data_IF_711709197214
#
_entry.id   IF_711709197214
#
_cell.length_a   1.000
_cell.length_b   1.000
_cell.length_c   1.000
_cell.angle_alpha   90.00
_cell.angle_beta   90.00
_cell.angle_gamma   90.00
#
_symmetry.space_group_name_H-M   'P 1'
#
loop_
_entity.id
_entity.type
_entity.pdbx_description
1 polymer ?
#
# COMPACT_ATOMS: atom_id res chain seq x y z
N UNK A 1 -7.82 14.77 -21.43
CA UNK A 1 -7.83 13.72 -20.02
C UNK A 1 -8.69 14.27 -18.82
N UNK A 2 -9.38 13.85 -18.09
CA UNK A 2 -10.12 14.39 -16.93
C UNK A 2 -9.21 14.07 -16.29
N UNK A 3 -8.82 15.13 -15.34
CA UNK A 3 -7.60 15.11 -13.92
C UNK A 3 -8.27 14.30 -12.86
N UNK A 4 -7.95 12.83 -12.46
CA UNK A 4 -8.10 11.92 -11.97
C UNK A 4 -7.64 12.35 -10.28
N UNK A 5 -7.20 13.42 -10.05
CA UNK A 5 -6.44 13.99 -8.76
C UNK A 5 -7.31 14.72 -8.15
N UNK A 6 -7.57 14.60 -7.18
CA UNK A 6 -8.21 15.18 -5.80
C UNK A 6 -7.48 15.82 -5.21
N UNK A 7 -7.88 17.23 -5.12
CA UNK A 7 -7.28 18.26 -4.13
C UNK A 7 -7.97 18.32 -3.08
N UNK A 8 -7.50 18.76 -1.92
CA UNK A 8 -7.91 18.99 -0.58
C UNK A 8 -6.79 20.08 -0.09
N UNK A 9 -7.72 20.82 0.76
CA UNK A 9 -6.72 21.89 1.52
C UNK A 9 -6.21 21.17 3.30
N UNK A 10 -5.13 21.44 3.68
CA UNK A 10 -4.40 21.15 4.45
C UNK A 10 -5.22 21.40 6.35
N UNK A 11 -7.08 22.08 6.11
CA UNK A 11 -7.60 22.16 7.19
C UNK A 11 -8.39 20.80 7.03
N UNK A 12 -9.13 20.27 5.98
CA UNK A 12 -9.79 19.23 5.38
C UNK A 12 -8.81 18.35 5.75
N UNK A 13 -7.48 17.85 5.34
CA UNK A 13 -6.88 16.52 5.69
C UNK A 13 -6.24 16.50 7.39
N UNK A 14 -6.29 17.77 7.77
CA UNK A 14 -6.42 17.32 9.28
C UNK A 14 -7.65 17.06 10.29
N UNK A 15 -9.25 17.14 9.36
CA UNK A 15 -10.03 16.60 9.57
C UNK A 15 -10.54 15.31 9.73
N UNK A 16 -9.72 14.87 8.64
CA UNK A 16 -9.36 12.92 7.92
C UNK A 16 -8.29 12.62 8.77
N UNK A 17 -7.72 13.16 9.16
CA UNK A 17 -6.14 12.56 9.94
C UNK A 17 -6.94 12.25 11.43
N UNK A 18 -7.31 10.70 11.63
CA UNK A 18 -7.74 9.94 13.08
C UNK A 18 -9.10 10.09 12.64
N UNK A 19 -10.04 9.50 11.88
CA UNK A 19 -10.83 8.41 11.91
C UNK A 19 -10.91 7.05 11.11
N UNK A 20 -9.48 6.73 11.44
CA UNK A 20 -9.53 5.28 11.72
C UNK A 20 -10.14 4.58 12.27
N UNK A 21 -11.04 3.45 11.39
CA UNK A 21 -11.88 2.67 12.46
C UNK A 21 -10.94 1.68 13.13
N UNK A 22 -10.29 1.48 14.30
CA UNK A 22 -9.32 0.31 14.85
C UNK A 22 -10.45 -1.02 14.92
N UNK A 23 -11.62 -1.24 14.84
CA UNK A 23 -12.37 -1.70 15.26
C UNK A 23 -12.66 -2.44 13.96
N UNK A 24 -12.70 -2.32 12.85
CA UNK A 24 -13.35 -2.31 11.83
C UNK A 24 -11.81 -3.40 11.31
N UNK A 25 -10.43 -1.93 11.32
CA UNK A 25 -9.17 -2.56 11.05
C UNK A 25 -8.85 -3.91 11.68
N UNK A 26 -8.96 -4.20 13.11
CA UNK A 26 -8.84 -4.96 13.58
C UNK A 26 -9.57 -6.24 13.21
N UNK A 27 -10.74 -6.46 12.83
CA UNK A 27 -11.79 -7.49 12.39
C UNK A 27 -11.88 -7.58 11.15
N UNK A 28 -10.91 -6.88 10.19
CA UNK A 28 -10.57 -7.57 8.70
C UNK A 28 -9.85 -8.73 8.01
N UNK A 29 -10.77 -9.76 7.91
CA UNK A 29 -10.66 -10.63 7.65
C UNK A 29 -9.46 -10.46 6.25
N UNK A 30 -8.75 -11.95 6.15
CA UNK A 30 -8.08 -11.77 5.20
C UNK A 30 -8.30 -11.91 3.74
N UNK A 31 -9.09 -12.37 3.45
CA UNK A 31 -10.05 -12.16 2.45
C UNK A 31 -10.02 -11.06 1.92
N UNK A 32 -10.86 -10.44 2.87
CA UNK A 32 -10.92 -8.81 2.47
C UNK A 32 -9.76 -8.17 2.21
N UNK A 33 -8.33 -8.04 3.23
CA UNK A 33 -7.03 -7.96 2.80
C UNK A 33 -6.61 -8.16 1.61
N UNK A 34 -7.20 -9.12 0.85
CA UNK A 34 -6.40 -9.78 -0.62
C UNK A 34 -7.18 -9.19 -1.09
N UNK A 35 -8.81 -8.70 -1.31
CA UNK A 35 -9.23 -7.59 -2.02
C UNK A 35 -8.96 -6.45 -2.37
N UNK A 36 -8.27 -6.00 -0.95
CA UNK A 36 -7.76 -4.29 -1.08
C UNK A 36 -6.53 -4.25 -1.86
N UNK A 37 -5.90 -5.16 -1.71
CA UNK A 37 -4.14 -5.69 -2.15
C UNK A 37 -4.65 -5.39 -3.69
N UNK A 38 -5.53 -6.19 -3.90
CA UNK A 38 -5.66 -6.61 -5.50
C UNK A 38 -6.35 -5.49 -6.48
N UNK A 39 -7.20 -4.71 -5.51
CA UNK A 39 -7.96 -3.34 -6.03
C UNK A 39 -7.38 -1.89 -5.92
N UNK A 40 -5.90 -2.18 -5.49
CA UNK A 40 -4.95 -1.04 -4.62
C UNK A 40 -4.34 -0.40 -6.25
N UNK A 41 -4.56 0.79 -6.83
CA UNK A 41 -3.99 1.05 -8.33
C UNK A 41 -2.61 1.32 -8.44
N UNK A 42 -1.86 1.53 -6.93
CA UNK A 42 -0.56 1.79 -6.74
C UNK A 42 0.30 0.37 -6.26
N UNK A 43 -0.71 -0.76 -6.37
CA UNK A 43 -0.46 -2.18 -6.21
C UNK A 43 0.60 -2.84 -7.55
N UNK A 44 2.35 -2.85 -7.22
CA UNK A 44 2.98 -3.56 -7.63
C UNK A 44 3.61 -4.94 -7.28
N UNK A 45 2.24 -5.90 -6.91
CA UNK A 45 2.62 -7.31 -6.22
C UNK A 45 3.26 -7.68 -7.07
N UNK A 46 4.69 -8.35 -6.90
CA UNK A 46 5.91 -9.02 -8.27
C UNK A 46 4.76 -10.46 -8.05
N UNK A 47 4.95 -10.58 -9.70
CA UNK A 47 4.51 -12.27 -9.65
C UNK A 47 5.20 -13.18 -9.87
N UNK A 48 4.76 -14.02 -9.19
CA UNK A 48 5.70 -15.78 -8.93
C UNK A 48 6.91 -16.02 -9.80
N UNK A 49 7.41 -15.03 -10.98
CA UNK A 49 8.64 -15.65 -12.14
C UNK A 49 9.22 -14.34 -11.59
N UNK A 50 8.48 -12.90 -10.86
CA UNK A 50 9.40 -12.11 -10.93
C UNK A 50 9.89 -11.88 -9.27
N UNK A 51 9.49 -13.31 -8.15
CA UNK A 51 9.97 -13.74 -7.07
C UNK A 51 10.66 -14.64 -7.33
N UNK A 52 10.80 -15.17 -7.58
CA UNK A 52 11.84 -16.60 -8.26
C UNK A 52 13.31 -15.49 -8.79
N UNK A 53 13.46 -14.82 -9.19
CA UNK A 53 14.80 -13.96 -9.99
C UNK A 53 14.96 -12.84 -8.67
N UNK A 54 13.73 -12.74 -7.24
CA UNK A 54 14.79 -11.78 -6.32
C UNK A 54 15.33 -12.52 -5.56
N UNK A 55 16.83 -11.68 -5.33
CA UNK A 55 17.97 -12.43 -4.99
C UNK A 55 18.10 -11.11 -3.54
N UNK A 56 18.14 -11.63 -2.59
CA UNK A 56 18.29 -10.83 -1.36
C UNK A 56 19.90 -10.27 -1.39
N UNK A 57 19.82 -9.01 -0.82
CA UNK A 57 21.25 -8.17 -0.97
C UNK A 57 21.86 -8.57 -0.24
N UNK A 58 23.32 -9.38 -0.56
CA UNK A 58 24.16 -9.73 0.52
C UNK A 58 24.60 -8.73 1.70
N UNK A 59 24.31 -8.92 2.62
CA UNK A 59 24.59 -8.02 4.24
C UNK A 59 25.68 -7.64 3.90
N UNK A 60 27.10 -7.53 3.37
CA UNK A 60 28.55 -7.53 3.47
C UNK A 60 28.70 -7.02 2.03
N UNK A 61 27.73 -6.04 1.63
CA UNK A 61 28.29 -5.31 0.49
C UNK A 61 28.19 -3.79 0.83
N UNK A 62 28.53 -3.49 2.02
CA UNK A 62 28.77 -2.21 2.34
C UNK A 62 29.95 -1.87 1.23
N UNK A 63 29.09 -1.16 -0.17
CA UNK A 63 30.19 -0.43 -0.68
C UNK A 63 30.19 1.06 0.75
N UNK A 64 31.17 1.34 0.55
CA UNK A 64 32.22 2.11 0.63
C UNK A 64 31.68 3.56 -0.38
#
# INVERSE_FOLDING_TARGET
>A
MKERIVRRTKEELKKMKGNTDHVYVGNTSDKEIERQVENDPDSNIPTEEELKKFKPVNKDDKSE
#
